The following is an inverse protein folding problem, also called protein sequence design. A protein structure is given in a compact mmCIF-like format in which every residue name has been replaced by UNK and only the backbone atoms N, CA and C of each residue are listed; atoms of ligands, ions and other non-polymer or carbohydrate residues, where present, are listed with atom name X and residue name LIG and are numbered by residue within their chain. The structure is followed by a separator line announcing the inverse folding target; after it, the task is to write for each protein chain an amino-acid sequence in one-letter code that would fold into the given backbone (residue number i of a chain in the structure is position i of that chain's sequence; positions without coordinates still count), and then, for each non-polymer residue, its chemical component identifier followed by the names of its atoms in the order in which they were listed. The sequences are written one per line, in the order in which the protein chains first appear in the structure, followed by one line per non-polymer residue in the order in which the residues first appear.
data_IF_630199004381
#
_entry.id   IF_630199004381
#
_cell.length_a   1.000
_cell.length_b   1.000
_cell.length_c   1.000
_cell.angle_alpha   90.00
_cell.angle_beta   90.00
_cell.angle_gamma   90.00
#
_symmetry.space_group_name_H-M   'P 1'
#
loop_
_entity.id
_entity.type
_entity.pdbx_description
1 polymer ?
#
# COMPACT_ATOMS: atom_id res chain seq x y z
N UNK A 1 -4.52 -17.56 3.54
CA UNK A 1 -4.88 -16.59 3.45
C UNK A 1 -4.64 -16.15 3.87
N UNK A 2 -5.08 -15.66 4.02
CA UNK A 2 -4.71 -14.45 3.54
C UNK A 2 -5.56 -13.88 4.73
N UNK A 3 -5.46 -12.79 5.27
CA UNK A 3 -5.74 -12.03 6.06
C UNK A 3 -6.86 -11.74 5.75
N UNK A 4 -7.70 -11.02 4.63
CA UNK A 4 -8.52 -10.86 3.75
C UNK A 4 -9.37 -10.89 4.96
N UNK A 5 -9.28 -10.04 5.41
CA UNK A 5 -10.77 -10.24 6.47
C UNK A 5 -10.82 -11.48 6.99
N UNK A 6 -10.33 -11.92 6.63
CA UNK A 6 -11.05 -13.47 7.52
C UNK A 6 -9.15 -13.63 8.43
N UNK A 7 -8.40 -12.98 7.92
CA UNK A 7 -7.02 -13.38 8.86
C UNK A 7 -7.15 -14.57 8.92
N UNK A 8 -7.35 -15.71 7.47
CA UNK A 8 -7.14 -16.50 7.71
C UNK A 8 -5.70 -16.89 6.96
N UNK A 9 -4.75 -17.53 8.10
CA UNK A 9 -3.53 -17.55 7.81
C UNK A 9 -2.76 -18.90 7.57
N UNK A 10 -2.48 -19.25 6.74
CA UNK A 10 -1.90 -20.57 6.00
C UNK A 10 -0.59 -20.08 6.31
N UNK A 11 -0.26 -21.62 7.15
CA UNK A 11 1.35 -21.33 7.40
C UNK A 11 2.54 -21.45 5.76
N UNK A 12 1.68 -22.41 4.93
CA UNK A 12 2.59 -22.09 3.49
C UNK A 12 2.92 -20.93 2.47
N UNK A 13 1.32 -20.11 2.73
CA UNK A 13 1.43 -18.82 2.19
C UNK A 13 0.80 -17.69 3.20
N UNK A 14 1.84 -16.73 3.55
CA UNK A 14 1.88 -15.70 4.63
C UNK A 14 1.87 -14.80 4.16
N UNK A 15 0.46 -14.11 3.90
CA UNK A 15 0.13 -12.85 2.73
C UNK A 15 -1.06 -12.45 3.25
N UNK A 16 -0.83 -10.73 2.77
CA UNK A 16 -1.57 -10.22 3.26
C UNK A 16 -2.48 -9.42 2.10
N UNK A 17 -3.74 -9.33 2.11
CA UNK A 17 -4.60 -9.14 1.13
C UNK A 17 -5.49 -8.13 1.64
N UNK A 18 -5.38 -6.89 1.73
CA UNK A 18 -6.24 -5.94 2.15
C UNK A 18 -6.42 -4.48 0.94
N UNK A 19 -7.12 -3.45 1.06
CA UNK A 19 -6.87 -2.12 0.84
C UNK A 19 -6.79 -0.98 1.43
N UNK A 20 -6.53 0.05 0.97
CA UNK A 20 -6.05 0.93 1.68
C UNK A 20 -6.81 2.69 1.02
N UNK A 21 -7.46 3.41 1.65
CA UNK A 21 -8.05 4.61 0.68
C UNK A 21 -7.08 5.74 1.00
N UNK A 22 -7.38 6.74 -0.51
CA UNK A 22 -6.40 7.66 -0.79
C UNK A 22 -7.10 8.65 -0.09
N UNK A 23 -7.32 9.52 0.85
CA UNK A 23 -8.18 10.38 1.59
C UNK A 23 -7.42 11.92 1.46
N UNK A 24 -6.09 12.30 1.08
CA UNK A 24 -5.50 13.47 0.93
C UNK A 24 -6.20 13.88 -0.73
N UNK A 25 -6.01 15.35 -0.65
CA UNK A 25 -6.51 15.89 -1.41
C UNK A 25 -5.85 15.53 -3.04
N UNK A 26 -4.76 16.00 -3.02
CA UNK A 26 -4.00 15.72 -4.01
C UNK A 26 -3.59 14.41 -4.76
N UNK A 27 -4.26 13.04 -3.84
CA UNK A 27 -4.08 11.88 -4.19
C UNK A 27 -1.74 11.24 -4.27
N UNK A 28 -2.34 10.40 -5.09
CA UNK A 28 -0.73 9.62 -5.08
C UNK A 28 -0.02 10.29 -5.97
N UNK A 29 0.33 11.83 -5.86
CA UNK A 29 1.39 12.47 -6.74
C UNK A 29 2.41 12.25 -6.36
N UNK A 30 3.71 13.16 -6.93
CA UNK A 30 5.17 12.39 -7.08
C UNK A 30 5.32 13.11 -5.55
N UNK A 31 4.94 13.91 -4.71
CA UNK A 31 5.85 13.93 -3.26
C UNK A 31 5.16 12.99 -2.36
N UNK A 32 3.84 12.48 -2.41
CA UNK A 32 3.11 11.43 -1.52
C UNK A 32 3.71 9.97 -2.22
N UNK A 33 4.13 9.65 -3.62
CA UNK A 33 4.56 8.29 -3.98
C UNK A 33 6.04 8.42 -3.25
N UNK A 34 6.82 9.69 -3.04
CA UNK A 34 8.24 9.22 -2.79
C UNK A 34 7.87 9.47 -1.46
N UNK A 35 6.89 9.52 -0.28
CA UNK A 35 7.03 9.19 1.08
C UNK A 35 6.61 7.96 0.79
N UNK A 36 6.25 6.94 0.34
CA UNK A 36 5.83 5.79 0.03
C UNK A 36 6.38 5.06 -0.10
N UNK A 37 7.14 5.34 -1.24
CA UNK A 37 8.58 4.46 -1.48
C UNK A 37 9.58 4.86 -0.04
N UNK A 38 9.43 5.71 0.50
CA UNK A 38 10.56 5.66 1.54
C UNK A 38 9.99 5.08 2.84
N UNK A 39 8.39 4.29 3.10
CA UNK A 39 7.92 3.46 3.79
C UNK A 39 8.41 2.30 2.83
N UNK A 40 7.68 1.95 1.83
CA UNK A 40 8.47 0.17 1.25
C UNK A 40 9.37 -0.31 0.96
N UNK A 41 10.41 0.38 0.57
CA UNK A 41 11.55 -0.17 0.53
C UNK A 41 12.36 0.01 1.75
N UNK A 42 11.47 0.11 2.93
CA UNK A 42 12.66 -0.22 4.22
C UNK A 42 11.70 -1.57 4.88
N UNK A 43 11.28 -2.39 4.11
CA UNK A 43 11.09 -3.77 4.35
C UNK A 43 11.21 -4.75 2.91
N UNK A 44 11.67 -6.05 3.51
CA UNK A 44 11.86 -7.02 2.67
C UNK A 44 10.49 -7.88 1.65
N UNK A 45 9.68 -7.39 2.60
CA UNK A 45 8.16 -7.77 2.00
C UNK A 45 8.09 -7.68 0.53
N UNK A 46 7.18 -8.46 -0.60
CA UNK A 46 6.66 -7.55 -1.27
C UNK A 46 5.70 -6.93 -1.29
N UNK A 47 5.62 -5.62 -1.49
CA UNK A 47 4.52 -4.92 -1.52
C UNK A 47 4.00 -4.76 -2.94
N UNK A 48 2.81 -4.91 -3.00
CA UNK A 48 2.17 -4.84 -4.29
C UNK A 48 0.79 -4.19 -4.20
N UNK A 49 0.73 -3.00 -5.04
CA UNK A 49 -0.73 -2.08 -4.85
C UNK A 49 -1.57 -2.16 -6.31
N UNK A 50 -2.84 -1.56 -5.97
CA UNK A 50 -3.57 -1.24 -7.66
C UNK A 50 -4.97 -0.92 -7.27
N UNK A 51 -5.25 -0.31 -8.43
CA UNK A 51 -6.66 0.44 -8.80
C UNK A 51 -7.34 -0.80 -9.63
N UNK A 52 -8.33 -1.59 -9.40
CA UNK A 52 -8.78 -1.69 -10.40
C UNK A 52 -8.49 -3.43 -10.11
N UNK A 53 -8.17 -4.40 -11.14
CA UNK A 53 -7.46 -5.80 -10.95
C UNK A 53 -6.11 -5.32 -11.42
N UNK A 54 -5.60 -3.98 -10.76
CA UNK A 54 -4.43 -4.56 -11.86
C UNK A 54 -3.04 -3.98 -10.49
N UNK A 55 -2.13 -4.85 -10.09
CA UNK A 55 -1.30 -4.68 -8.95
C UNK A 55 0.11 -4.39 -9.43
N UNK A 56 0.81 -3.51 -9.29
CA UNK A 56 2.01 -2.72 -9.59
C UNK A 56 3.22 -2.95 -8.03
N UNK A 57 4.22 -2.52 -8.24
CA UNK A 57 4.89 -2.69 -7.21
C UNK A 57 5.14 -1.58 -6.55
N UNK A 58 5.03 -1.58 -5.43
CA UNK A 58 4.82 -0.50 -4.21
C UNK A 58 6.11 0.51 -3.97
N UNK A 59 7.25 -0.34 -4.67
CA UNK A 59 8.31 0.01 -4.42
C UNK A 59 8.90 0.79 -5.44
N UNK A 60 8.18 0.73 -6.67
CA UNK A 60 8.46 1.52 -7.84
C UNK A 60 7.54 2.43 -7.95
N UNK A 61 8.52 3.96 -8.26
CA UNK A 61 8.05 5.44 -7.92
C UNK A 61 7.34 5.61 -9.60
N UNK A 62 7.42 4.98 -10.35
CA UNK A 62 7.31 5.30 -11.78
C UNK A 62 5.50 4.49 -11.78
N UNK A 63 5.62 3.20 -11.27
CA UNK A 63 4.59 2.38 -10.81
C UNK A 63 3.52 3.12 -10.13
N UNK A 64 3.51 3.22 -9.05
CA UNK A 64 2.63 4.56 -8.24
C UNK A 64 2.21 5.57 -8.95
N UNK A 65 3.09 6.35 -9.67
CA UNK A 65 2.62 7.64 -10.50
C UNK A 65 1.40 7.00 -11.42
N UNK A 66 1.60 5.75 -12.34
CA UNK A 66 0.87 5.38 -13.09
C UNK A 66 -0.14 4.96 -12.65
N UNK A 67 -0.80 5.03 -11.33
CA UNK A 67 -1.79 4.38 -10.83
C UNK A 67 -2.88 5.69 -10.93
N UNK A 68 -2.57 6.76 -11.29
CA UNK A 68 -3.38 7.67 -11.40
C UNK A 68 -4.59 7.43 -10.19
N UNK A 69 -3.70 7.77 -8.52
CA UNK A 69 -5.15 7.41 -7.88
C UNK A 69 -5.05 8.54 -6.91
N UNK A 70 -6.68 9.39 -7.59
CA UNK A 70 -6.62 10.43 -6.62
C UNK A 70 -8.07 10.28 -5.69
N UNK A 71 -7.51 11.27 -4.68
CA UNK A 71 -8.16 11.25 -3.70
C UNK A 71 -10.15 10.50 -3.79
N UNK A 72 -10.60 10.01 -2.83
CA UNK A 72 -11.49 8.94 -3.00
C UNK A 72 -11.02 7.76 -3.56
N UNK A 73 -10.00 7.36 -4.13
CA UNK A 73 -9.72 6.17 -4.68
C UNK A 73 -9.05 4.75 -3.37
N UNK A 74 -9.87 3.55 -3.80
CA UNK A 74 -9.68 2.60 -2.97
C UNK A 74 -8.40 2.03 -3.24
N UNK A 75 -7.50 1.70 -3.12
CA UNK A 75 -6.32 0.68 -3.74
C UNK A 75 -6.21 -0.74 -2.84
N UNK A 76 -6.05 -1.47 -3.77
CA UNK A 76 -5.96 -3.15 -2.99
C UNK A 76 -4.47 -2.46 -2.76
N UNK A 77 -4.56 -3.60 -1.54
CA UNK A 77 -2.56 -3.74 -1.21
C UNK A 77 -2.40 -5.09 -0.92
N UNK A 78 -1.35 -5.92 -1.44
CA UNK A 78 -0.84 -7.00 -0.84
C UNK A 78 0.49 -6.86 -0.34
N UNK A 79 0.61 -7.71 0.60
CA UNK A 79 2.01 -7.70 1.13
C UNK A 79 2.50 -8.75 1.53
N UNK A 80 3.48 -9.88 1.27
CA UNK A 80 3.68 -11.16 1.43
C UNK A 80 4.98 -11.27 1.85
N UNK A 81 5.55 -11.25 2.62
CA UNK A 81 7.06 -11.49 3.71
C UNK A 81 6.84 -11.59 5.15
N UNK A 82 7.77 -11.62 5.77
CA UNK A 82 8.35 -11.88 7.10
C UNK A 82 8.09 -11.08 7.54
N UNK A 83 8.20 -9.81 7.56
CA UNK A 83 8.25 -8.50 7.84
C UNK A 83 6.35 -7.50 7.50
N UNK A 84 5.74 -8.24 7.05
CA UNK A 84 4.32 -7.99 6.34
C UNK A 84 3.73 -7.21 7.35
N UNK A 85 3.86 -7.61 8.35
CA UNK A 85 2.39 -6.98 9.30
C UNK A 85 2.92 -5.49 9.72
N UNK A 86 4.36 -5.37 9.94
CA UNK A 86 5.35 -4.54 10.30
C UNK A 86 4.78 -3.16 8.74
N UNK A 87 5.10 -3.72 7.60
CA UNK A 87 4.85 -3.03 6.65
C UNK A 87 3.28 -2.45 6.32
N UNK A 88 2.42 -3.39 6.97
CA UNK A 88 1.18 -3.16 6.87
C UNK A 88 0.99 -1.55 7.72
N UNK A 89 1.27 -2.12 9.39
CA UNK A 89 0.74 -1.14 9.73
C UNK A 89 1.37 0.30 9.34
N UNK A 90 2.82 0.24 8.87
CA UNK A 90 3.18 1.85 8.52
C UNK A 90 2.60 2.16 7.38
N UNK A 91 2.14 1.60 6.32
CA UNK A 91 1.69 2.15 5.24
C UNK A 91 -0.11 2.32 5.48
N UNK A 92 -0.87 1.55 6.39
CA UNK A 92 -1.67 2.15 6.76
C UNK A 92 -1.47 3.56 7.49
N UNK A 93 -0.61 3.45 8.53
CA UNK A 93 -0.50 5.10 9.27
C UNK A 93 -0.34 6.42 7.70
N UNK A 94 0.53 5.81 7.05
CA UNK A 94 0.71 6.85 6.21
C UNK A 94 -0.22 7.37 4.94
N UNK A 95 -1.42 6.06 5.05
CA UNK A 95 -2.25 6.84 4.36
C UNK A 95 -3.06 8.06 4.83
N UNK A 96 -3.41 7.10 6.07
CA UNK A 96 -4.34 7.90 7.34
C UNK A 96 -3.79 8.82 7.80
N UNK A 97 -2.79 9.37 7.92
CA UNK A 97 -1.95 10.47 8.12
C UNK A 97 -1.97 11.15 6.74
N UNK A 98 -2.91 11.35 5.87
CA UNK A 98 -2.85 12.03 4.53
C UNK A 98 -1.45 12.47 3.90
N UNK A 99 -0.42 11.31 4.14
CA UNK A 99 1.03 11.52 3.76
C UNK A 99 1.64 12.61 4.16
N UNK A 100 1.06 13.59 5.10
CA UNK A 100 1.37 14.93 5.73
C UNK A 100 1.23 15.90 5.32
N UNK A 101 0.60 15.47 4.30
CA UNK A 101 0.24 17.00 3.69
C UNK A 101 -1.02 18.13 4.70
N UNK A 102 -0.95 19.08 4.34
CA UNK A 102 -2.00 20.25 5.14
C UNK A 102 -3.19 19.65 5.01
N UNK A 103 -3.98 19.11 4.33
CA UNK A 103 -5.13 19.82 3.47
C UNK A 103 -6.24 18.63 4.62
#
# INVERSE_FOLDING_TARGET
MVYSGSTQRNEALVMIDTTVDVINKLGLHARASGKLIEVTTKFRSSIQIGKGGKLVDAKNIMSLLMLGAGKGTTLRLVIEGADEEKALSEIQALFAAKFYEAD
#
